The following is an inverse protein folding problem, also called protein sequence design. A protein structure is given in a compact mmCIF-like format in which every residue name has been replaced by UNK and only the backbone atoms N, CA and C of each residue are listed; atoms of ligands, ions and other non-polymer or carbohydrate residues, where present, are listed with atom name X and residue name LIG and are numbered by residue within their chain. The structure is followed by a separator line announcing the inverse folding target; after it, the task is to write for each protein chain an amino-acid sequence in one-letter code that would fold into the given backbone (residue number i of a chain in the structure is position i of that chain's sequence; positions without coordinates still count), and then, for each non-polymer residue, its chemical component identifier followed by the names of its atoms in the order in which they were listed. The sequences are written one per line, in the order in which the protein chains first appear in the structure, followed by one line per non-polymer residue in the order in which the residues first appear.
data_IF_488075198902
#
_entry.id   IF_488075198902
#
_cell.length_a   1.000
_cell.length_b   1.000
_cell.length_c   1.000
_cell.angle_alpha   90.00
_cell.angle_beta   90.00
_cell.angle_gamma   90.00
#
_symmetry.space_group_name_H-M   'P 1'
#
loop_
_entity.id
_entity.type
_entity.pdbx_description
1 polymer ?
#
# COMPACT_ATOMS: atom_id res chain seq x y z
N UNK A 1 -5.88 -15.51 -0.91
CA UNK A 1 -6.22 -14.81 -0.09
C UNK A 1 -5.20 -14.88 1.21
N UNK A 2 -4.09 -13.80 1.08
CA UNK A 2 -3.51 -13.74 2.33
C UNK A 2 -3.67 -13.27 3.93
N UNK A 3 -3.38 -13.53 4.91
CA UNK A 3 -3.89 -13.16 6.11
C UNK A 3 -4.42 -11.55 6.10
N UNK A 4 -3.44 -10.78 5.49
CA UNK A 4 -3.98 -9.27 5.71
C UNK A 4 -5.21 -9.09 4.81
N UNK A 5 -5.45 -9.76 3.65
CA UNK A 5 -6.41 -9.59 3.06
C UNK A 5 -7.34 -10.33 3.61
N UNK A 6 -7.21 -11.16 4.41
CA UNK A 6 -8.52 -12.20 5.17
C UNK A 6 -9.01 -10.85 6.57
N UNK A 7 -8.17 -10.15 7.64
CA UNK A 7 -8.18 -9.85 8.01
C UNK A 7 -9.16 -7.99 7.59
N UNK A 8 -8.10 -7.66 6.18
CA UNK A 8 -9.46 -6.52 5.61
C UNK A 8 -11.15 -6.84 5.30
N UNK A 9 -11.24 -8.07 4.66
CA UNK A 9 -12.03 -8.44 4.81
C UNK A 9 -13.06 -8.61 5.85
N UNK A 10 -12.47 -9.13 7.50
CA UNK A 10 -13.63 -8.84 8.67
C UNK A 10 -13.43 -7.91 8.95
N UNK A 11 -12.78 -6.66 8.65
CA UNK A 11 -13.29 -5.58 9.23
C UNK A 11 -14.61 -4.75 9.39
N UNK A 12 -14.73 -4.35 10.19
CA UNK A 12 -16.47 -4.01 11.22
C UNK A 12 -16.56 -2.90 9.22
N UNK A 13 -17.81 -3.13 8.96
CA UNK A 13 -18.67 -1.55 7.67
C UNK A 13 -18.33 -0.11 7.59
N UNK A 14 -18.34 -0.01 8.68
CA UNK A 14 -18.17 1.66 9.36
C UNK A 14 -16.53 1.74 9.23
N UNK A 15 -15.28 0.71 9.12
CA UNK A 15 -14.29 1.16 8.85
C UNK A 15 -13.80 0.82 7.43
N UNK A 16 -14.28 -0.31 6.50
CA UNK A 16 -13.83 -0.27 5.66
C UNK A 16 -14.59 0.82 4.30
N UNK A 17 -15.81 1.27 5.11
CA UNK A 17 -16.23 3.39 4.70
C UNK A 17 -15.26 3.93 4.41
N UNK A 18 -14.33 4.09 5.27
CA UNK A 18 -13.49 5.10 5.53
C UNK A 18 -12.17 4.84 4.30
N UNK A 19 -12.02 4.23 4.07
CA UNK A 19 -11.31 3.63 3.10
C UNK A 19 -11.76 4.44 1.33
N UNK A 20 -13.00 3.90 1.27
CA UNK A 20 -13.29 4.44 0.01
C UNK A 20 -13.24 5.73 -0.21
N UNK A 21 -12.36 6.64 0.41
CA UNK A 21 -12.63 7.95 -0.35
C UNK A 21 -11.00 8.39 -0.96
N UNK A 22 -9.98 7.44 -0.24
CA UNK A 22 -8.84 7.51 -0.93
C UNK A 22 -8.58 5.90 -2.07
N UNK A 23 -8.81 5.05 -1.31
CA UNK A 23 -8.36 3.58 -2.51
C UNK A 23 -9.55 3.08 -3.25
N UNK A 24 -11.03 3.53 -2.58
CA UNK A 24 -12.06 2.88 -3.51
C UNK A 24 -12.51 1.62 -2.84
N UNK A 25 -11.91 0.87 -2.21
CA UNK A 25 -12.19 -0.37 -1.24
C UNK A 25 -10.90 -0.43 -0.37
N UNK A 26 -11.00 -1.67 0.62
CA UNK A 26 -10.08 -2.33 0.95
C UNK A 26 -9.62 -3.31 0.34
N UNK A 27 -9.60 -4.06 -1.25
CA UNK A 27 -8.46 -4.49 -1.79
C UNK A 27 -8.24 -3.85 -2.72
N UNK A 28 -8.03 -3.10 -2.98
CA UNK A 28 -7.75 -1.65 -3.86
C UNK A 28 -6.39 -1.00 -3.15
N UNK A 29 -6.87 -0.86 -1.61
CA UNK A 29 -5.63 -0.52 -0.30
C UNK A 29 -4.44 -1.51 -0.47
N UNK A 30 -4.93 -2.63 -0.37
CA UNK A 30 -4.17 -3.68 -0.11
C UNK A 30 -3.11 -3.70 -1.00
N UNK A 31 -3.91 -3.59 -2.46
CA UNK A 31 -3.18 -3.54 -3.71
C UNK A 31 -2.00 -2.49 -3.75
N UNK A 32 -2.61 -1.35 -3.05
CA UNK A 32 -1.67 0.06 -3.89
C UNK A 32 -0.77 -0.14 -2.35
N UNK A 33 -0.83 -1.01 -1.19
CA UNK A 33 0.01 -1.04 -0.32
C UNK A 33 0.87 -1.78 -0.74
N UNK A 34 0.94 -2.96 -1.30
CA UNK A 34 1.54 -4.03 -2.05
C UNK A 34 2.75 -3.28 -2.73
N UNK A 35 2.10 -2.50 -4.18
CA UNK A 35 2.85 -2.07 -5.04
C UNK A 35 3.54 -0.77 -4.83
N UNK A 36 3.34 -0.35 -3.31
CA UNK A 36 4.29 0.71 -2.70
C UNK A 36 5.32 -0.03 -2.18
N UNK A 37 4.85 -0.94 -1.59
CA UNK A 37 6.45 -2.21 -1.13
C UNK A 37 7.06 -2.53 -2.47
N UNK A 38 6.90 -3.40 -3.34
CA UNK A 38 7.01 -3.49 -4.73
C UNK A 38 8.43 -2.20 -5.40
N UNK A 39 7.75 -1.51 -5.41
CA UNK A 39 8.42 0.02 -5.91
C UNK A 39 9.27 0.62 -4.45
N UNK A 40 9.51 0.80 -3.65
CA UNK A 40 10.86 0.93 -2.58
C UNK A 40 11.36 -0.41 -3.04
N UNK A 41 11.47 -1.53 -2.99
CA UNK A 41 12.53 -2.44 -3.00
C UNK A 41 12.91 -2.87 -4.48
N UNK A 42 12.04 -2.73 -5.10
CA UNK A 42 12.81 -2.33 -6.69
C UNK A 42 14.08 -0.96 -7.19
N UNK A 43 13.11 -0.31 -6.56
CA UNK A 43 14.47 1.27 -6.24
C UNK A 43 15.25 1.01 -5.81
N UNK A 44 15.45 0.56 -4.44
CA UNK A 44 16.56 0.29 -3.79
C UNK A 44 17.64 -0.60 -4.30
N UNK A 45 16.90 -1.27 -5.10
CA UNK A 45 17.79 -2.89 -5.95
C UNK A 45 18.33 -2.02 -7.12
N UNK A 46 17.72 -1.66 -8.05
CA UNK A 46 18.21 -0.98 -9.13
C UNK A 46 18.71 0.01 -8.76
N UNK A 47 18.21 0.72 -8.33
CA UNK A 47 18.96 2.14 -8.30
C UNK A 47 18.96 3.41 -9.58
N UNK A 48 17.35 4.00 -9.82
CA UNK A 48 17.53 4.23 -11.40
C UNK A 48 17.96 5.42 -11.13
N UNK A 49 18.32 6.65 -12.14
CA UNK A 49 18.03 8.30 -11.95
C UNK A 49 17.65 8.85 -10.81
N UNK A 50 18.09 9.36 -9.89
CA UNK A 50 17.61 9.49 -8.69
C UNK A 50 16.81 8.84 -7.48
N UNK A 51 17.09 7.67 -7.93
CA UNK A 51 16.64 6.58 -6.41
C UNK A 51 16.63 6.89 -5.20
N UNK A 52 17.55 8.24 -5.17
CA UNK A 52 17.01 8.32 -3.53
C UNK A 52 15.97 9.31 -3.32
N UNK A 53 15.71 10.42 -4.09
CA UNK A 53 15.06 11.47 -3.96
C UNK A 53 13.55 10.68 -4.24
N UNK A 54 13.55 9.26 -5.16
CA UNK A 54 12.34 8.50 -5.17
C UNK A 54 11.97 7.56 -3.89
N UNK A 55 13.07 7.12 -3.38
CA UNK A 55 12.83 6.29 -2.31
C UNK A 55 12.04 7.39 -1.29
N UNK A 56 13.10 8.51 -1.21
CA UNK A 56 12.05 9.72 0.05
C UNK A 56 10.84 10.09 -0.27
N UNK A 57 9.75 10.05 -1.55
CA UNK A 57 8.70 10.12 -1.81
C UNK A 57 8.22 8.94 -1.41
N UNK A 58 8.91 7.80 -1.67
CA UNK A 58 8.09 6.24 -1.83
C UNK A 58 7.86 6.11 0.00
N UNK A 59 8.82 6.67 0.72
CA UNK A 59 8.54 6.53 2.01
C UNK A 59 7.64 6.99 2.52
N UNK A 60 7.95 8.75 2.14
CA UNK A 60 6.72 9.59 2.99
C UNK A 60 5.68 9.37 2.42
N UNK A 61 5.16 8.63 1.77
CA UNK A 61 4.05 8.48 0.93
C UNK A 61 3.43 6.98 1.57
N UNK A 62 4.80 5.95 1.90
CA UNK A 62 3.87 4.58 2.95
C UNK A 62 3.67 5.30 4.33
N UNK A 63 4.24 6.38 5.06
CA UNK A 63 4.26 7.09 6.31
C UNK A 63 3.41 7.40 6.60
N UNK A 64 2.66 8.47 5.20
CA UNK A 64 1.50 8.96 5.90
C UNK A 64 0.15 8.23 5.34
N UNK A 65 0.31 7.07 4.72
CA UNK A 65 -0.81 5.83 4.80
C UNK A 65 -1.21 5.35 6.08
N UNK A 66 0.35 4.89 7.04
CA UNK A 66 0.50 4.76 8.65
C UNK A 66 -0.15 5.27 9.03
N UNK A 67 -0.41 6.95 9.27
CA UNK A 67 -1.13 7.28 9.64
C UNK A 67 -2.58 7.80 9.67
N UNK A 68 -2.83 7.70 7.98
CA UNK A 68 -4.41 7.84 7.68
C UNK A 68 -5.08 6.24 7.77
N UNK A 69 -3.79 5.18 8.15
CA UNK A 69 -4.93 3.68 8.87
C UNK A 69 -5.16 3.98 10.39
N UNK A 70 -3.96 4.55 10.79
CA UNK A 70 -3.84 4.91 12.36
C UNK A 70 -5.34 5.42 12.66
N UNK A 71 -5.67 6.80 12.19
CA UNK A 71 -6.82 7.50 12.26
C UNK A 71 -8.31 6.92 12.26
N UNK A 72 -8.28 5.66 11.29
CA UNK A 72 -9.51 4.39 11.32
C UNK A 72 -9.26 4.12 12.26
N UNK A 73 -8.78 3.60 13.50
CA UNK A 73 -8.64 2.68 14.74
C UNK A 73 -8.14 1.70 14.56
N UNK A 74 -7.18 1.52 13.20
CA UNK A 74 -6.09 0.63 13.19
C UNK A 74 -4.71 0.45 13.75
N UNK A 75 -3.86 -0.33 13.85
CA UNK A 75 -2.62 -0.14 13.55
C UNK A 75 -2.27 -0.08 12.19
N UNK A 76 -1.50 1.10 11.69
CA UNK A 76 -1.33 1.46 10.34
C UNK A 76 -0.34 0.83 10.35
N UNK A 77 0.94 1.14 11.14
CA UNK A 77 2.27 0.92 11.02
C UNK A 77 2.30 -0.75 10.99
N UNK A 78 1.58 -1.76 11.69
CA UNK A 78 1.64 -3.57 11.47
C UNK A 78 1.14 -3.60 10.81
N UNK A 79 -0.27 -3.10 10.11
CA UNK A 79 -0.88 -3.39 8.68
C UNK A 79 -0.07 -3.12 7.54
N UNK A 80 0.47 -1.79 7.44
CA UNK A 80 1.77 -1.58 6.33
C UNK A 80 2.78 -2.84 6.10
N UNK A 81 3.52 -2.96 7.17
CA UNK A 81 4.37 -3.94 7.48
C UNK A 81 3.96 -5.45 6.70
N UNK A 82 2.76 -5.64 7.10
CA UNK A 82 2.18 -6.97 6.61
C UNK A 82 1.94 -7.35 5.74
N UNK A 83 1.44 -6.24 4.61
CA UNK A 83 1.52 -6.03 3.76
C UNK A 83 2.84 -6.47 2.61
N UNK A 84 3.72 -5.14 2.99
CA UNK A 84 5.04 -4.96 2.44
C UNK A 84 5.78 -7.16 2.59
N UNK A 85 5.57 -7.73 3.97
CA UNK A 85 5.91 -8.87 4.47
C UNK A 85 5.42 -10.03 2.99
N UNK A 86 3.72 -9.82 2.37
CA UNK A 86 3.15 -10.84 1.71
C UNK A 86 3.87 -10.45 0.55
N UNK A 87 4.29 -9.07 0.17
CA UNK A 87 4.89 -8.70 -1.20
C UNK A 87 6.43 -9.50 -1.52
N UNK A 88 6.75 -9.48 0.32
CA UNK A 88 8.36 -9.90 -0.06
C UNK A 88 8.72 -11.50 -0.05
N UNK A 89 7.61 -12.50 0.64
CA UNK A 89 7.21 -13.84 0.16
C UNK A 89 6.83 -14.17 -0.67
N UNK A 90 6.01 -13.29 -1.57
CA UNK A 90 5.87 -13.42 -3.44
C UNK A 90 6.83 -13.45 -3.52
N UNK A 91 7.58 -12.17 -3.66
CA UNK A 91 8.82 -12.02 -4.24
C UNK A 91 10.18 -13.04 -4.18
N UNK A 92 10.23 -13.42 -3.27
CA UNK A 92 11.18 -14.83 -2.74
C UNK A 92 10.90 -16.21 -3.38
N UNK A 93 9.37 -16.10 -3.48
CA UNK A 93 8.60 -17.60 -4.04
C UNK A 93 8.39 -17.44 -5.69
N UNK A 94 8.93 -16.05 -6.17
CA UNK A 94 8.53 -16.10 -7.32
C UNK A 94 7.06 -15.58 -8.17
N UNK A 95 6.33 -15.43 -7.37
CA UNK A 95 4.43 -15.35 -7.13
C UNK A 95 4.42 -14.13 -7.78
N UNK A 96 3.85 -13.82 -9.19
CA UNK A 96 3.15 -12.81 -8.98
C UNK A 96 1.59 -12.34 -8.75
N UNK A 97 1.20 -11.82 -7.81
CA UNK A 97 -0.48 -11.15 -7.80
C UNK A 97 -0.89 -10.70 -9.14
N UNK A 98 -2.23 -11.20 -9.06
CA UNK A 98 -3.27 -10.38 -9.85
C UNK A 98 -3.86 -8.86 -10.00
N UNK A 99 -2.62 -8.19 -10.41
CA UNK A 99 -2.93 -6.54 -10.02
C UNK A 99 -4.13 -5.94 -10.53
N UNK A 100 -5.55 -5.71 -9.99
CA UNK A 100 -6.67 -4.83 -10.29
C UNK A 100 -6.72 -3.68 -10.48
N UNK A 101 -5.80 -3.12 -10.75
CA UNK A 101 -5.49 -1.44 -10.63
C UNK A 101 -4.64 -1.53 -11.45
N UNK A 102 -5.08 -0.14 -12.62
CA UNK A 102 -4.03 -0.12 -13.78
C UNK A 102 -3.42 1.50 -13.06
N UNK A 103 -2.22 2.04 -13.97
CA UNK A 103 -1.25 2.60 -13.75
C UNK A 103 -1.87 4.10 -13.37
N UNK A 104 -2.45 4.07 -14.63
CA UNK A 104 -3.40 5.59 -13.89
C UNK A 104 -4.35 5.79 -12.70
N UNK A 105 -5.10 4.51 -12.12
CA UNK A 105 -5.38 4.65 -10.60
C UNK A 105 -4.66 4.44 -10.00
N UNK A 106 -3.40 4.07 -9.72
CA UNK A 106 -2.22 3.81 -8.81
C UNK A 106 -1.70 5.63 -8.54
N UNK A 107 -1.28 6.15 -9.38
CA UNK A 107 -0.93 7.24 -9.57
C UNK A 107 -2.00 7.96 -8.81
N UNK A 108 -2.96 7.72 -9.55
CA UNK A 108 -4.28 8.96 -8.86
C UNK A 108 -4.13 9.06 -7.22
N UNK A 109 -4.20 7.77 -6.87
CA UNK A 109 -4.38 7.46 -5.29
C UNK A 109 -3.18 7.36 -5.03
N UNK A 110 -2.21 7.53 -5.07
CA UNK A 110 -0.74 8.31 -5.06
C UNK A 110 -0.95 9.51 -4.78
N UNK A 111 -1.75 10.22 -5.70
CA UNK A 111 -1.57 11.98 -5.57
C UNK A 111 -3.08 12.10 -4.37
N UNK A 112 -4.49 11.44 -4.16
CA UNK A 112 -4.57 11.73 -3.41
C UNK A 112 -4.38 11.92 -1.64
N UNK A 113 -3.38 10.46 -1.82
CA UNK A 113 -2.28 10.10 -0.69
C UNK A 113 -2.09 11.46 -0.05
N UNK A 114 -0.69 12.25 -0.99
CA UNK A 114 -0.07 12.95 -0.95
C UNK A 114 -0.41 14.34 -0.44
N UNK A 115 -1.68 14.41 -0.95
CA UNK A 115 -3.06 15.69 -0.92
C UNK A 115 -3.71 16.16 0.57
N UNK A 116 -3.58 14.57 1.41
CA UNK A 116 -4.73 14.35 2.47
C UNK A 116 -4.12 14.74 3.66
N UNK A 117 -4.83 15.55 4.18
CA UNK A 117 -4.42 16.25 5.33
C UNK A 117 -5.37 15.87 6.98
#
# INVERSE_FOLDING_TARGET
MTKVQALLAGLPDETKQQFIPLFGNVDKFYTVMYLIAKNEHITGNEKPDRYQERLDVIRRIRSKVENIVTSFGLDGSELVADVASDYFEDYVNFREPSIMLTNEEFIETINKIAAFN
#
